data_IF_637583787647
#
_entry.id   IF_637583787647
#
_cell.length_a   1.000
_cell.length_b   1.000
_cell.length_c   1.000
_cell.angle_alpha   90.00
_cell.angle_beta   90.00
_cell.angle_gamma   90.00
#
_symmetry.space_group_name_H-M   'P 1'
#
loop_
_entity.id
_entity.type
_entity.pdbx_description
1 polymer ?
#
# COMPACT_ATOMS: atom_id res chain seq x y z
N UNK A 1 -36.91 -1.70 -87.82
CA UNK A 1 -36.09 -1.25 -87.06
C UNK A 1 -36.38 -1.48 -85.76
N UNK A 2 -35.02 -3.23 -85.45
CA UNK A 2 -35.18 -4.04 -84.78
C UNK A 2 -34.12 -3.27 -83.38
N UNK A 3 -35.17 -3.63 -82.13
CA UNK A 3 -34.47 -3.34 -80.85
C UNK A 3 -32.59 -3.62 -80.49
N UNK A 4 -31.72 -2.45 -80.30
CA UNK A 4 -30.65 -2.58 -79.34
C UNK A 4 -30.63 -2.06 -78.15
N UNK A 5 -30.69 -2.98 -77.01
CA UNK A 5 -30.83 -2.66 -76.00
C UNK A 5 -30.94 -3.67 -74.91
N UNK A 6 -29.75 -3.92 -74.72
CA UNK A 6 -29.10 -5.21 -74.12
C UNK A 6 -27.20 -4.94 -73.77
N UNK A 7 -27.05 -4.40 -74.11
CA UNK A 7 -25.54 -3.83 -73.53
C UNK A 7 -25.34 -2.94 -72.33
N UNK A 8 -26.00 -2.09 -71.92
CA UNK A 8 -26.04 -1.47 -70.74
C UNK A 8 -26.14 -1.82 -69.45
N UNK A 9 -27.42 -3.13 -69.23
CA UNK A 9 -28.02 -3.58 -68.01
C UNK A 9 -26.54 -4.71 -67.64
N UNK A 10 -25.66 -5.48 -68.50
CA UNK A 10 -24.67 -6.24 -68.11
C UNK A 10 -23.54 -5.98 -67.53
N UNK A 11 -23.05 -4.39 -67.80
CA UNK A 11 -21.63 -3.96 -67.34
C UNK A 11 -22.62 -3.22 -65.60
N UNK A 12 -23.76 -2.69 -65.44
CA UNK A 12 -24.11 -2.25 -64.51
C UNK A 12 -24.52 -3.31 -63.44
N UNK A 13 -24.80 -4.34 -63.74
CA UNK A 13 -24.39 -5.42 -62.92
C UNK A 13 -23.35 -6.08 -62.31
N UNK A 14 -22.38 -5.90 -63.10
CA UNK A 14 -20.99 -6.31 -62.67
C UNK A 14 -20.27 -5.46 -62.15
N UNK A 15 -20.86 -3.87 -62.44
CA UNK A 15 -19.98 -2.98 -61.34
C UNK A 15 -20.84 -3.02 -59.68
N UNK A 16 -21.95 -3.63 -59.50
CA UNK A 16 -22.19 -3.67 -58.44
C UNK A 16 -21.84 -4.87 -57.52
N UNK A 17 -21.69 -5.94 -58.65
CA UNK A 17 -21.07 -7.08 -57.79
C UNK A 17 -19.54 -6.81 -57.33
N UNK A 18 -18.78 -6.36 -58.22
CA UNK A 18 -17.69 -5.99 -57.90
C UNK A 18 -17.04 -5.04 -56.53
N UNK A 19 -18.44 -3.69 -56.61
CA UNK A 19 -18.39 -2.70 -55.19
C UNK A 19 -18.89 -3.49 -54.26
N UNK A 20 -19.59 -4.51 -53.99
CA UNK A 20 -20.08 -5.83 -53.12
C UNK A 20 -18.98 -6.41 -52.40
N UNK A 21 -18.24 -7.11 -53.40
CA UNK A 21 -16.90 -7.70 -53.01
C UNK A 21 -15.76 -6.59 -52.44
N UNK A 22 -15.43 -5.91 -53.55
CA UNK A 22 -14.33 -4.88 -52.42
C UNK A 22 -15.13 -4.34 -51.27
N UNK A 23 -16.31 -3.85 -51.04
CA UNK A 23 -17.08 -3.86 -49.50
C UNK A 23 -17.02 -4.48 -48.44
N UNK A 24 -17.07 -6.07 -48.46
CA UNK A 24 -16.87 -7.25 -47.94
C UNK A 24 -15.66 -7.60 -47.91
N UNK A 25 -14.79 -7.20 -48.66
CA UNK A 25 -12.77 -7.30 -48.35
C UNK A 25 -12.79 -6.47 -47.47
N UNK A 26 -13.12 -4.88 -48.17
CA UNK A 26 -12.87 -3.83 -47.01
C UNK A 26 -13.12 -3.82 -45.29
N UNK A 27 -14.48 -4.59 -45.55
CA UNK A 27 -15.24 -4.85 -44.18
C UNK A 27 -14.32 -6.22 -43.18
N UNK A 28 -14.03 -7.09 -44.60
CA UNK A 28 -13.00 -8.27 -43.99
C UNK A 28 -11.74 -7.97 -43.67
N UNK A 29 -11.32 -6.96 -44.13
CA UNK A 29 -9.88 -6.15 -43.34
C UNK A 29 -9.89 -5.42 -42.37
N UNK A 30 -11.03 -4.60 -42.09
CA UNK A 30 -11.88 -3.85 -41.11
C UNK A 30 -11.96 -4.82 -39.97
N UNK A 31 -12.96 -6.45 -40.03
CA UNK A 31 -12.76 -7.08 -39.25
C UNK A 31 -11.08 -7.86 -38.79
N UNK A 32 -10.55 -7.97 -39.76
CA UNK A 32 -9.11 -8.47 -39.87
C UNK A 32 -8.06 -7.63 -39.22
N UNK A 33 -8.47 -6.14 -38.71
CA UNK A 33 -7.98 -5.32 -37.12
C UNK A 33 -8.36 -6.10 -36.46
N UNK A 34 -7.73 -7.37 -36.22
CA UNK A 34 -8.19 -8.13 -34.82
C UNK A 34 -9.08 -7.69 -33.60
N UNK A 35 -9.36 -8.44 -32.82
CA UNK A 35 -9.70 -8.64 -31.73
C UNK A 35 -7.96 -8.73 -31.24
N UNK A 36 -7.30 -7.76 -31.01
CA UNK A 36 -6.40 -7.18 -30.34
C UNK A 36 -6.93 -6.71 -29.06
N UNK A 37 -7.27 -7.20 -28.33
CA UNK A 37 -7.93 -6.76 -27.41
C UNK A 37 -6.74 -5.45 -26.20
N UNK A 38 -7.16 -4.56 -26.79
CA UNK A 38 -6.58 -3.25 -26.58
C UNK A 38 -6.21 -3.44 -24.61
N UNK A 39 -4.85 -2.87 -24.46
CA UNK A 39 -4.31 -2.61 -22.99
C UNK A 39 -5.16 -1.57 -22.54
N UNK A 40 -5.78 -0.58 -23.48
CA UNK A 40 -6.80 0.19 -22.85
C UNK A 40 -8.43 -0.36 -22.56
N UNK A 41 -8.77 -1.33 -23.08
CA UNK A 41 -10.03 -1.78 -22.66
C UNK A 41 -9.64 -2.85 -21.09
N UNK A 42 -8.46 -3.17 -21.02
CA UNK A 42 -8.10 -3.85 -19.42
C UNK A 42 -7.61 -2.59 -18.48
N UNK A 43 -7.57 -1.26 -18.99
CA UNK A 43 -7.20 -0.24 -17.76
C UNK A 43 -8.68 0.29 -17.78
N UNK A 44 -10.02 0.12 -18.31
CA UNK A 44 -11.46 0.22 -18.10
C UNK A 44 -11.90 -0.45 -17.33
N UNK A 45 -11.35 -1.57 -17.13
CA UNK A 45 -12.32 -2.84 -16.48
C UNK A 45 -11.52 -2.49 -15.51
N UNK A 46 -9.99 -2.30 -14.96
CA UNK A 46 -9.83 -2.20 -13.69
C UNK A 46 -10.36 -0.90 -13.27
N UNK A 47 -10.48 0.13 -13.22
CA UNK A 47 -11.13 1.61 -13.36
C UNK A 47 -12.03 1.28 -12.78
N UNK A 48 -13.25 0.64 -13.80
CA UNK A 48 -14.10 0.18 -12.94
C UNK A 48 -14.59 -0.76 -12.17
N UNK A 49 -13.66 -2.03 -11.84
CA UNK A 49 -13.37 -2.31 -10.62
C UNK A 49 -12.75 -1.47 -9.19
N UNK A 50 -12.45 -0.18 -9.59
CA UNK A 50 -12.05 0.63 -8.36
C UNK A 50 -10.82 0.82 -8.11
N UNK A 51 -10.01 0.21 -8.57
CA UNK A 51 -8.44 0.84 -9.11
C UNK A 51 -8.05 2.24 -9.26
N UNK A 52 -7.40 2.85 -8.58
CA UNK A 52 -6.92 4.27 -9.38
C UNK A 52 -5.68 4.26 -9.91
N UNK A 53 -4.97 5.50 -10.24
CA UNK A 53 -3.80 5.51 -10.62
C UNK A 53 -3.32 4.42 -12.37
N UNK A 54 -4.84 3.94 -13.09
CA UNK A 54 -4.26 3.11 -13.56
C UNK A 54 -3.89 3.61 -15.03
N UNK A 55 -2.77 3.09 -15.66
CA UNK A 55 -2.45 3.15 -16.98
C UNK A 55 -1.58 2.07 -17.70
N UNK A 56 -1.18 1.92 -19.10
CA UNK A 56 -0.49 1.39 -19.38
C UNK A 56 0.30 1.13 -20.62
N UNK A 57 1.17 0.65 -21.22
CA UNK A 57 2.06 0.72 -22.26
C UNK A 57 2.12 -0.33 -22.88
N UNK A 58 2.81 -0.33 -24.55
CA UNK A 58 3.70 -1.37 -24.76
C UNK A 58 4.60 -1.20 -25.76
N UNK A 59 5.73 -1.86 -26.08
CA UNK A 59 6.83 -1.61 -26.96
C UNK A 59 6.76 -3.00 -27.29
N UNK A 60 7.73 -3.90 -28.44
CA UNK A 60 8.15 -5.16 -28.73
C UNK A 60 8.38 -5.85 -27.69
N UNK A 61 8.98 -5.72 -26.38
CA UNK A 61 9.50 -6.50 -25.59
C UNK A 61 8.34 -6.63 -24.80
N UNK A 62 7.69 -5.64 -24.22
CA UNK A 62 6.87 -6.33 -23.47
C UNK A 62 5.54 -5.01 -22.93
N UNK A 63 4.49 -5.42 -22.63
CA UNK A 63 2.95 -4.70 -22.12
C UNK A 63 3.40 -4.46 -20.61
N UNK A 64 3.03 -3.15 -20.34
CA UNK A 64 3.64 -2.73 -18.58
C UNK A 64 2.24 -2.05 -18.19
N UNK A 65 1.65 -2.93 -17.46
CA UNK A 65 0.11 -2.62 -16.86
C UNK A 65 0.65 -1.39 -15.30
N UNK A 66 0.58 -0.13 -14.80
CA UNK A 66 0.77 0.36 -13.80
C UNK A 66 -0.79 0.35 -12.79
N UNK A 67 -1.10 0.29 -11.89
CA UNK A 67 -2.17 0.40 -10.64
C UNK A 67 -2.07 0.58 -9.65
N UNK A 68 -3.23 1.36 -8.57
CA UNK A 68 -2.90 1.44 -7.82
C UNK A 68 -4.06 1.10 -6.95
N UNK A 69 -3.96 -0.26 -5.82
CA UNK A 69 -4.91 -1.05 -5.38
C UNK A 69 -5.59 -0.09 -4.17
N UNK A 70 -6.73 0.71 -4.31
CA UNK A 70 -7.57 1.53 -3.10
C UNK A 70 -9.43 0.77 -3.23
N UNK A 71 -9.22 -0.34 -4.17
CA UNK A 71 -10.74 -0.82 -3.77
C UNK A 71 -10.80 -2.14 -3.18
N UNK A 72 -9.54 -2.77 -2.70
CA UNK A 72 -9.31 -4.02 -1.84
C UNK A 72 -8.75 -3.59 -0.77
N UNK A 73 -9.26 -4.13 -0.09
CA UNK A 73 -8.13 -3.41 1.71
C UNK A 73 -7.08 -4.47 1.69
N UNK A 74 -7.05 -6.03 1.24
CA UNK A 74 -5.60 -6.77 1.36
C UNK A 74 -5.20 -6.45 -0.32
N UNK A 75 -3.97 -6.26 -0.16
CA UNK A 75 -3.25 -5.71 -1.31
C UNK A 75 -3.01 -7.20 -2.41
N UNK A 76 -2.87 -7.78 -1.55
CA UNK A 76 -2.42 -9.41 -2.11
C UNK A 76 -3.61 -9.75 -2.78
N UNK A 77 -5.04 -9.83 -2.23
CA UNK A 77 -6.30 -10.13 -3.18
C UNK A 77 -6.84 -9.16 -4.06
N UNK A 78 -6.74 -7.39 -4.35
CA UNK A 78 -6.46 -6.63 -5.03
C UNK A 78 -5.49 -7.00 -5.77
N UNK A 79 -4.32 -7.59 -5.99
CA UNK A 79 -3.55 -7.85 -7.01
C UNK A 79 -3.69 -8.99 -7.85
N UNK A 80 -4.38 -9.89 -6.87
CA UNK A 80 -4.47 -11.66 -7.35
C UNK A 80 -6.04 -11.13 -8.62
N UNK A 81 -6.83 -9.92 -8.06
CA UNK A 81 -8.32 -9.84 -8.41
C UNK A 81 -7.28 -9.20 -9.96
N UNK A 82 -6.33 -8.00 -10.45
CA UNK A 82 -6.08 -7.35 -11.49
C UNK A 82 -5.50 -8.19 -12.42
N UNK A 83 -4.38 -9.53 -11.94
CA UNK A 83 -3.99 -10.15 -12.30
C UNK A 83 -5.09 -11.23 -13.29
N UNK A 84 -5.86 -11.71 -12.49
CA UNK A 84 -7.16 -12.28 -12.90
C UNK A 84 -7.65 -11.34 -14.42
N UNK A 85 -8.08 -10.00 -14.14
CA UNK A 85 -8.49 -9.32 -15.03
C UNK A 85 -7.45 -9.38 -16.45
N UNK A 86 -6.01 -8.85 -15.86
CA UNK A 86 -5.36 -9.26 -17.29
C UNK A 86 -5.36 -10.13 -17.63
N UNK A 87 -5.44 -11.46 -17.46
CA UNK A 87 -5.40 -12.48 -18.13
C UNK A 87 -6.66 -12.84 -18.34
N UNK A 88 -7.99 -12.73 -18.07
CA UNK A 88 -9.16 -12.63 -18.85
C UNK A 88 -9.10 -12.08 -20.05
N UNK A 89 -8.51 -10.55 -19.96
CA UNK A 89 -8.82 -9.49 -21.14
C UNK A 89 -7.26 -10.02 -22.21
N UNK A 90 -6.90 -11.02 -21.93
CA UNK A 90 -5.74 -11.47 -22.47
C UNK A 90 -4.47 -10.65 -22.75
N UNK A 91 -3.19 -11.71 -22.35
CA UNK A 91 -1.94 -11.20 -22.07
C UNK A 91 -1.21 -11.24 -23.67
N UNK A 92 -0.10 -10.37 -23.67
CA UNK A 92 0.69 -10.15 -24.84
C UNK A 92 1.09 -11.60 -25.74
N UNK A 93 1.07 -11.60 -27.05
CA UNK A 93 1.52 -12.71 -27.58
C UNK A 93 3.00 -12.50 -27.79
N UNK A 94 3.89 -13.39 -27.23
CA UNK A 94 5.44 -13.62 -27.83
C UNK A 94 6.45 -12.19 -26.65
N UNK A 95 5.37 -11.87 -25.79
CA UNK A 95 5.79 -10.22 -25.09
C UNK A 95 5.89 -10.88 -23.32
N UNK A 96 6.69 -10.15 -22.27
CA UNK A 96 6.61 -10.37 -21.24
C UNK A 96 5.23 -9.10 -21.25
N UNK A 97 4.74 -9.69 -20.31
CA UNK A 97 3.73 -8.58 -19.41
C UNK A 97 3.75 -8.33 -17.75
N UNK A 98 3.99 -6.69 -17.77
CA UNK A 98 4.37 -6.46 -15.94
C UNK A 98 3.15 -5.66 -15.54
N UNK A 99 3.23 -5.94 -14.27
CA UNK A 99 1.77 -4.92 -13.57
C UNK A 99 2.98 -4.19 -12.70
N UNK A 100 3.51 -3.29 -12.62
CA UNK A 100 3.80 -2.16 -11.26
C UNK A 100 2.42 -1.77 -10.45
N UNK A 101 2.70 -1.93 -9.56
CA UNK A 101 2.23 -1.42 -8.04
C UNK A 101 2.31 -0.49 -7.64
N UNK A 102 1.55 0.73 -7.16
CA UNK A 102 1.96 1.60 -6.87
C UNK A 102 1.34 1.71 -5.42
N UNK A 103 1.97 2.40 -4.09
CA UNK A 103 1.15 3.44 -3.15
C UNK A 103 1.23 4.29 -3.05
N UNK A 104 0.40 5.58 -3.22
CA UNK A 104 0.31 6.48 -3.00
C UNK A 104 0.91 7.21 -4.18
N UNK A 105 1.00 6.87 -5.25
CA UNK A 105 1.69 7.20 -6.60
C UNK A 105 3.58 6.89 -7.20
N UNK A 106 3.50 6.36 -5.64
CA UNK A 106 4.93 5.84 -5.76
C UNK A 106 4.77 3.93 -6.25
N UNK A 107 6.25 4.06 -6.93
CA UNK A 107 6.11 2.52 -7.26
C UNK A 107 6.49 1.69 -6.03
N UNK A 108 6.10 0.38 -5.65
CA UNK A 108 6.17 -0.33 -4.56
C UNK A 108 7.04 -1.94 -4.95
N UNK A 109 6.17 -2.56 -5.77
CA UNK A 109 6.52 -3.47 -6.40
C UNK A 109 5.91 -4.14 -7.50
N UNK A 110 7.09 -4.68 -8.62
CA UNK A 110 6.26 -5.09 -9.86
C UNK A 110 6.37 -6.51 -9.78
N UNK A 111 5.20 -6.95 -10.59
CA UNK A 111 5.15 -8.81 -11.09
C UNK A 111 5.04 -8.58 -12.26
N UNK A 112 6.02 -9.70 -12.97
CA UNK A 112 6.46 -10.23 -14.18
C UNK A 112 6.20 -11.83 -14.95
N UNK A 113 5.62 -11.34 -16.06
CA UNK A 113 4.85 -12.50 -16.26
C UNK A 113 5.68 -12.89 -17.68
N UNK A 114 6.78 -13.58 -17.61
CA UNK A 114 7.73 -14.39 -19.04
C UNK A 114 6.51 -15.54 -19.99
N UNK A 115 6.20 -15.46 -21.24
CA UNK A 115 5.25 -16.10 -21.73
C UNK A 115 6.07 -17.27 -21.45
N UNK A 116 5.32 -18.86 -21.53
CA UNK A 116 5.56 -19.92 -21.15
C UNK A 116 5.45 -20.57 -22.97
N UNK A 117 6.51 -20.60 -23.68
CA UNK A 117 6.33 -21.32 -24.97
C UNK A 117 6.60 -22.87 -25.04
N UNK A 118 5.63 -23.47 -24.98
CA UNK A 118 5.57 -24.60 -25.67
C UNK A 118 4.13 -25.25 -26.20
N UNK A 119 4.48 -26.66 -26.89
CA UNK A 119 3.36 -26.68 -28.38
C UNK A 119 1.93 -26.38 -27.77
N UNK A 120 1.91 -26.36 -26.74
CA UNK A 120 0.20 -26.18 -26.17
C UNK A 120 -0.10 -25.27 -25.74
N UNK A 121 -0.82 -24.04 -25.73
CA UNK A 121 -0.67 -22.28 -25.08
C UNK A 121 -0.96 -23.03 -23.87
N UNK A 122 0.03 -22.90 -22.71
CA UNK A 122 -0.72 -22.92 -21.39
C UNK A 122 -1.50 -21.99 -20.63
N UNK A 123 -2.93 -21.93 -20.27
CA UNK A 123 -3.69 -21.10 -19.28
C UNK A 123 -2.84 -20.56 -18.31
N UNK A 124 -1.90 -19.29 -18.69
CA UNK A 124 -1.32 -18.57 -17.83
C UNK A 124 -1.92 -18.50 -16.21
N UNK A 125 -1.31 -19.00 -15.58
CA UNK A 125 -1.84 -19.09 -14.40
C UNK A 125 -0.89 -17.58 -13.23
N UNK A 126 -2.03 -17.61 -11.70
CA UNK A 126 -1.16 -16.67 -10.79
C UNK A 126 0.54 -17.07 -10.73
N UNK A 127 0.56 -18.21 -10.22
CA UNK A 127 2.06 -18.73 -9.91
C UNK A 127 2.96 -18.14 -10.94
N UNK A 128 2.74 -18.48 -12.16
CA UNK A 128 3.92 -17.95 -13.36
C UNK A 128 4.22 -16.54 -13.18
N UNK A 129 3.17 -15.63 -12.09
CA UNK A 129 3.85 -14.00 -11.92
C UNK A 129 5.26 -14.21 -11.04
N UNK A 130 6.46 -13.39 -11.22
CA UNK A 130 7.26 -13.47 -10.58
C UNK A 130 7.05 -12.12 -10.11
N UNK A 131 7.51 -11.94 -8.69
CA UNK A 131 6.91 -10.65 -8.00
C UNK A 131 8.17 -10.41 -6.76
N UNK A 132 8.82 -9.21 -7.46
CA UNK A 132 9.97 -8.22 -6.94
C UNK A 132 9.71 -7.14 -6.55
N UNK A 133 10.60 -6.38 -5.72
CA UNK A 133 10.90 -5.21 -5.32
C UNK A 133 11.29 -4.37 -6.96
N UNK A 134 12.36 -5.28 -8.08
CA UNK A 134 12.88 -4.49 -8.79
C UNK A 134 11.74 -4.12 -10.21
N UNK A 135 12.02 -3.04 -10.59
CA UNK A 135 11.10 -2.36 -11.50
C UNK A 135 11.71 -2.28 -12.89
N UNK A 136 13.29 -3.13 -13.16
CA UNK A 136 14.09 -2.96 -14.06
C UNK A 136 13.74 -1.55 -14.98
N UNK A 137 14.15 -1.31 -16.63
CA UNK A 137 13.08 -0.37 -16.97
C UNK A 137 12.49 -0.22 -17.39
N UNK A 138 10.91 -0.95 -16.77
CA UNK A 138 9.50 -0.78 -17.40
C UNK A 138 8.80 0.56 -16.51
N UNK A 139 9.68 0.87 -15.30
CA UNK A 139 9.32 2.12 -14.54
C UNK A 139 9.89 3.67 -15.54
N UNK A 140 11.00 3.44 -16.19
CA UNK A 140 10.63 4.59 -17.25
C UNK A 140 10.16 4.69 -17.88
N UNK A 141 9.69 3.94 -18.88
CA UNK A 141 8.78 3.93 -19.65
C UNK A 141 7.24 3.86 -19.39
N UNK A 142 6.77 3.43 -18.15
CA UNK A 142 5.76 4.04 -17.55
C UNK A 142 4.82 4.82 -16.89
N UNK A 143 6.14 6.04 -16.30
CA UNK A 143 5.91 7.17 -15.53
C UNK A 143 5.66 8.28 -16.63
N UNK A 144 5.67 8.35 -17.42
CA UNK A 144 5.08 9.22 -18.32
C UNK A 144 3.37 8.83 -18.84
N UNK A 145 3.51 7.73 -18.83
CA UNK A 145 2.07 7.70 -19.30
C UNK A 145 1.05 8.31 -18.69
N UNK A 146 -0.15 8.63 -19.46
CA UNK A 146 -1.40 9.21 -18.43
C UNK A 146 -2.36 8.30 -18.01
N UNK A 147 -2.45 8.29 -16.51
CA UNK A 147 -2.98 7.51 -15.44
C UNK A 147 -4.75 7.96 -15.82
N UNK A 148 -5.89 7.13 -15.83
CA UNK A 148 -6.82 7.02 -15.60
C UNK A 148 -7.17 7.07 -13.98
N UNK A 149 -8.27 7.59 -13.46
CA UNK A 149 -8.85 7.46 -11.89
C UNK A 149 -8.09 7.85 -11.24
N UNK A 150 -7.51 9.17 -11.24
CA UNK A 150 -6.68 9.71 -10.11
C UNK A 150 -6.54 9.55 -8.74
N UNK A 151 -5.65 9.07 -8.15
CA UNK A 151 -5.68 8.94 -6.29
C UNK A 151 -5.45 10.50 -5.89
N UNK A 152 -5.55 11.36 -6.43
CA UNK A 152 -5.05 13.19 -6.09
C UNK A 152 -5.49 14.08 -5.62
N UNK A 153 -5.68 14.81 -4.57
CA UNK A 153 -7.12 15.49 -3.63
C UNK A 153 -8.08 14.37 -3.42
N UNK A 154 -8.49 13.37 -3.39
CA UNK A 154 -9.63 12.81 -2.98
C UNK A 154 -8.73 12.24 -1.93
N UNK A 155 -10.34 12.79 -0.83
CA UNK A 155 -10.71 12.49 0.43
C UNK A 155 -11.06 11.39 1.17
N UNK A 156 -10.11 10.26 2.19
CA UNK A 156 -10.43 9.29 2.66
C UNK A 156 -10.77 9.85 4.17
N UNK A 157 -11.97 9.49 4.64
CA UNK A 157 -12.38 9.66 6.41
C UNK A 157 -12.32 8.29 6.46
N UNK A 158 -11.24 8.17 7.71
CA UNK A 158 -10.44 7.09 8.33
C UNK A 158 -10.57 7.02 9.98
N UNK A 159 -12.40 5.93 9.87
CA UNK A 159 -11.68 6.11 11.85
C UNK A 159 -11.18 4.58 12.32
N UNK A 160 -9.74 5.26 13.16
CA UNK A 160 -9.25 4.52 14.13
C UNK A 160 -10.03 4.02 15.41
N UNK A 161 -10.00 2.55 15.67
CA UNK A 161 -10.24 2.72 16.98
C UNK A 161 -9.15 2.40 17.90
N UNK A 162 -8.51 3.11 18.97
CA UNK A 162 -7.99 2.78 19.50
C UNK A 162 -7.78 2.12 21.23
N UNK A 163 -6.94 1.16 21.13
CA UNK A 163 -7.70 0.42 22.31
C UNK A 163 -5.81 0.43 23.64
N UNK A 164 -6.28 1.08 24.51
CA UNK A 164 -5.70 1.32 25.61
C UNK A 164 -5.33 0.49 26.93
N UNK A 165 -4.98 -1.11 27.07
CA UNK A 165 -4.42 -1.17 28.89
C UNK A 165 -3.59 -1.42 29.21
N UNK A 166 -3.42 -1.04 30.55
CA UNK A 166 -2.83 -0.50 31.46
C UNK A 166 -2.71 -1.46 32.86
N UNK A 167 -2.46 -2.63 33.25
CA UNK A 167 -1.79 -3.35 34.46
C UNK A 167 -1.74 -2.65 35.56
N UNK A 168 -1.46 -1.54 35.88
CA UNK A 168 -0.56 -0.63 37.09
C UNK A 168 -1.52 0.00 38.66
N UNK A 169 -2.86 -0.81 38.55
CA UNK A 169 -3.47 -0.45 39.69
C UNK A 169 -3.16 -1.88 40.67
N UNK A 170 -2.84 -1.83 41.50
CA UNK A 170 -3.47 -2.79 42.65
C UNK A 170 -4.61 -3.63 42.88
N UNK A 171 -5.49 -3.22 42.47
CA UNK A 171 -6.59 -3.02 42.89
C UNK A 171 -7.82 -3.66 41.97
N UNK A 172 -7.29 -3.35 40.63
CA UNK A 172 -7.86 -4.01 39.47
C UNK A 172 -6.55 -4.52 38.30
N UNK A 173 -7.19 -5.34 38.01
CA UNK A 173 -6.03 -6.31 37.13
C UNK A 173 -5.55 -5.50 35.64
N UNK A 174 -6.66 -4.86 35.27
CA UNK A 174 -6.65 -3.69 33.88
C UNK A 174 -7.70 -2.39 33.94
N UNK A 175 -7.08 -1.17 33.84
CA UNK A 175 -7.38 0.07 33.63
C UNK A 175 -7.63 -0.28 31.89
N UNK A 176 -9.23 0.60 31.49
CA UNK A 176 -9.22 0.70 29.94
C UNK A 176 -9.05 1.90 29.69
N UNK A 177 -8.92 2.32 28.16
CA UNK A 177 -8.86 3.38 27.19
C UNK A 177 -9.12 2.89 26.27
N UNK A 178 -10.24 3.53 25.80
CA UNK A 178 -11.40 3.23 24.52
C UNK A 178 -11.02 4.40 23.66
N UNK A 179 -10.50 5.00 22.62
CA UNK A 179 -10.77 6.19 21.67
C UNK A 179 -11.80 5.61 19.99
N UNK A 180 -12.02 6.76 19.92
CA UNK A 180 -12.19 6.56 18.64
C UNK A 180 -11.80 7.76 17.47
N UNK A 181 -10.73 7.46 16.81
CA UNK A 181 -9.52 8.48 16.02
C UNK A 181 -10.36 8.97 14.66
N UNK A 182 -11.54 9.70 14.13
CA UNK A 182 -11.84 10.08 13.18
C UNK A 182 -10.45 10.72 12.38
N UNK A 183 -10.17 10.21 11.07
CA UNK A 183 -8.79 10.55 10.73
C UNK A 183 -9.38 10.91 9.51
N UNK A 184 -9.03 12.69 8.78
CA UNK A 184 -8.96 12.78 7.27
C UNK A 184 -7.38 12.46 6.88
N UNK A 185 -7.61 11.72 5.65
CA UNK A 185 -6.27 11.29 4.57
C UNK A 185 -6.49 12.01 3.46
N UNK A 186 -5.32 12.58 2.56
CA UNK A 186 -5.36 13.35 1.26
C UNK A 186 -4.47 13.07 0.55
N UNK A 187 -4.31 12.49 -0.27
CA UNK A 187 -3.11 12.14 -0.81
C UNK A 187 -2.87 13.34 -2.38
N UNK A 188 -2.04 14.65 -1.58
CA UNK A 188 -2.14 15.64 -2.28
C UNK A 188 -1.01 15.82 -4.04
N UNK A 189 -0.08 15.03 -3.48
CA UNK A 189 0.91 14.89 -4.70
C UNK A 189 1.52 13.59 -4.56
N UNK A 190 2.54 13.05 -5.92
CA UNK A 190 3.38 11.82 -5.66
C UNK A 190 3.74 11.49 -4.44
N UNK A 191 3.53 10.95 -3.66
CA UNK A 191 4.60 10.20 -2.71
C UNK A 191 3.88 11.31 -1.44
N UNK A 192 2.89 12.11 -1.60
CA UNK A 192 2.51 13.60 -0.51
C UNK A 192 1.30 12.94 0.14
N UNK A 193 1.41 12.85 1.24
CA UNK A 193 -0.34 12.66 2.01
C UNK A 193 0.30 13.90 3.66
N UNK A 194 -0.95 14.43 3.45
CA UNK A 194 -1.77 15.15 4.47
C UNK A 194 -2.67 14.22 5.11
N UNK A 195 -2.52 14.00 6.13
CA UNK A 195 -3.22 13.51 7.63
C UNK A 195 -3.69 14.13 8.60
N UNK A 196 -5.23 14.40 9.18
CA UNK A 196 -5.32 15.17 9.93
C UNK A 196 -6.41 14.13 10.98
N UNK A 197 -6.01 13.86 12.68
CA UNK A 197 -6.85 13.20 13.55
C UNK A 197 -7.37 13.80 14.40
N UNK A 198 -8.43 13.49 14.85
CA UNK A 198 -9.11 13.72 16.28
C UNK A 198 -9.57 13.07 17.16
N UNK A 199 -8.99 12.79 18.57
CA UNK A 199 -9.13 11.89 19.32
C UNK A 199 -10.11 12.14 19.77
N UNK A 200 -11.68 11.12 20.04
CA UNK A 200 -12.51 11.19 20.92
C UNK A 200 -12.55 10.31 21.77
N UNK A 201 -12.57 10.35 22.77
CA UNK A 201 -12.73 9.24 23.91
C UNK A 201 -14.38 9.13 24.08
N UNK A 202 -14.27 7.45 24.08
CA UNK A 202 -15.68 6.80 24.39
C UNK A 202 -15.80 5.86 25.93
N UNK A 203 -14.56 5.48 26.35
CA UNK A 203 -14.94 4.98 27.40
C UNK A 203 -13.10 5.26 28.11
N UNK A 204 -13.03 5.50 29.48
CA UNK A 204 -11.98 6.14 29.63
C UNK A 204 -11.97 5.58 31.49
N UNK A 205 -11.11 4.91 31.95
CA UNK A 205 -10.42 4.79 33.43
C UNK A 205 -9.28 5.35 33.82
N UNK A 206 -8.57 5.91 32.65
CA UNK A 206 -6.80 6.75 33.21
C UNK A 206 -7.80 7.99 33.48
N UNK A 207 -8.64 8.84 33.33
CA UNK A 207 -8.63 9.69 34.49
C UNK A 207 -8.89 11.00 33.31
N UNK A 208 -9.43 11.89 34.16
CA UNK A 208 -9.89 13.51 33.62
C UNK A 208 -8.98 13.92 32.50
N UNK A 209 -7.93 13.56 32.38
CA UNK A 209 -7.02 13.96 31.35
C UNK A 209 -7.00 13.64 29.76
N UNK A 210 -7.78 12.63 30.28
CA UNK A 210 -8.04 11.45 29.07
C UNK A 210 -9.47 11.85 28.59
N UNK A 211 -10.31 12.32 29.40
CA UNK A 211 -11.45 12.58 29.21
C UNK A 211 -12.22 13.81 27.74
N UNK A 212 -10.90 14.68 27.70
CA UNK A 212 -11.35 15.31 26.85
C UNK A 212 -10.93 14.92 25.36
N UNK A 213 -11.95 15.85 24.22
CA UNK A 213 -11.51 15.50 22.87
C UNK A 213 -10.52 16.29 22.50
N UNK A 214 -9.28 15.74 21.33
CA UNK A 214 -8.50 16.59 21.54
C UNK A 214 -7.97 16.47 20.27
N UNK A 215 -6.76 17.39 20.16
CA UNK A 215 -6.06 16.84 18.53
C UNK A 215 -5.07 15.42 18.53
N UNK A 216 -5.08 14.99 17.50
CA UNK A 216 -4.64 13.77 17.59
C UNK A 216 -3.37 13.93 16.47
N UNK A 217 -2.82 12.94 15.65
CA UNK A 217 -2.23 13.31 14.63
C UNK A 217 -2.37 14.28 13.62
N UNK A 218 -1.60 15.29 13.04
CA UNK A 218 -1.47 15.58 12.12
C UNK A 218 -0.11 16.11 11.65
N UNK A 219 -0.39 15.68 10.40
CA UNK A 219 0.92 15.99 9.98
C UNK A 219 1.12 15.62 8.48
N UNK A 220 1.99 16.12 7.59
CA UNK A 220 2.47 16.03 6.21
C UNK A 220 3.72 14.86 6.18
N UNK A 221 3.25 13.70 5.10
CA UNK A 221 4.35 12.83 4.83
C UNK A 221 4.63 13.08 2.98
N UNK A 222 5.65 12.47 2.82
CA UNK A 222 6.40 12.44 1.53
C UNK A 222 6.91 11.59 1.67
N UNK A 223 6.60 10.07 0.49
CA UNK A 223 7.37 9.13 0.01
C UNK A 223 7.94 9.22 -1.06
N UNK A 224 9.24 8.68 -1.04
CA UNK A 224 9.65 8.49 -2.67
C UNK A 224 10.52 7.37 -2.69
N UNK A 225 10.80 6.77 -3.84
CA UNK A 225 11.36 5.57 -4.00
C UNK A 225 12.46 6.40 -4.72
N UNK A 226 13.79 5.68 -4.25
CA UNK A 226 15.22 5.81 -4.81
C UNK A 226 15.55 4.72 -5.85
N UNK A 227 16.63 4.64 -6.63
CA UNK A 227 17.30 3.66 -7.24
C UNK A 227 17.63 2.39 -6.30
N UNK A 228 17.54 1.48 -6.62
CA UNK A 228 18.34 0.42 -5.51
C UNK A 228 17.30 -0.05 -4.90
N UNK A 229 16.08 -0.08 -4.85
CA UNK A 229 15.47 -0.93 -4.28
C UNK A 229 15.09 0.11 -2.92
N UNK A 230 15.42 1.17 -2.73
CA UNK A 230 15.62 2.58 -1.56
C UNK A 230 13.82 3.57 -0.99
N UNK A 231 12.95 3.37 -0.11
CA UNK A 231 12.72 3.98 -0.07
C UNK A 231 12.85 4.76 1.16
N UNK A 232 12.40 6.58 0.90
CA UNK A 232 12.87 7.76 1.53
C UNK A 232 11.54 8.39 2.06
N UNK A 233 11.16 7.99 3.27
CA UNK A 233 10.21 8.88 3.80
C UNK A 233 10.53 10.00 4.99
N UNK A 234 9.92 10.95 4.83
CA UNK A 234 9.85 12.62 5.75
C UNK A 234 8.74 12.86 5.85
N UNK A 235 9.24 12.84 7.61
CA UNK A 235 7.10 13.36 8.10
C UNK A 235 7.47 14.98 8.84
N UNK A 236 6.30 15.46 9.14
CA UNK A 236 6.62 16.94 9.84
C UNK A 236 5.31 17.26 10.33
N UNK A 237 5.34 17.18 11.29
CA UNK A 237 3.55 17.66 12.03
C UNK A 237 3.55 17.17 13.47
N UNK A 238 2.78 17.37 14.08
CA UNK A 238 2.46 16.60 15.52
C UNK A 238 1.93 14.94 15.20
N UNK A 239 2.79 14.40 15.73
CA UNK A 239 2.72 13.01 15.59
C UNK A 239 2.30 12.05 16.94
N UNK A 240 2.24 10.98 17.43
CA UNK A 240 1.59 10.07 18.62
C UNK A 240 2.74 9.86 19.79
N UNK A 241 2.79 10.35 20.80
CA UNK A 241 3.07 10.31 21.59
C UNK A 241 3.23 11.65 22.89
N UNK A 242 2.50 12.59 21.82
CA UNK A 242 2.44 14.34 22.39
C UNK A 242 4.08 14.70 21.87
N UNK A 243 4.11 14.62 20.83
CA UNK A 243 5.40 15.23 20.09
C UNK A 243 5.32 15.75 18.35
N UNK A 244 5.91 17.31 18.39
CA UNK A 244 6.08 17.69 17.36
C UNK A 244 7.50 17.66 17.01
N UNK A 245 7.33 18.13 15.45
CA UNK A 245 8.72 18.21 14.72
C UNK A 245 8.56 17.62 13.35
N UNK A 246 10.21 17.21 13.30
CA UNK A 246 11.01 15.97 11.86
C UNK A 246 11.38 14.57 11.95
N UNK A 247 10.41 13.98 11.10
CA UNK A 247 11.28 12.65 10.99
C UNK A 247 11.60 12.03 9.93
N UNK A 248 12.92 11.27 9.62
CA UNK A 248 13.37 10.98 8.12
C UNK A 248 13.80 9.53 8.28
N UNK A 249 13.18 8.83 7.40
CA UNK A 249 13.10 7.35 7.14
C UNK A 249 13.31 6.76 6.42
N UNK A 250 14.67 5.61 6.07
CA UNK A 250 14.87 5.28 4.91
C UNK A 250 14.99 4.08 5.05
N UNK A 251 14.40 3.12 4.44
CA UNK A 251 15.10 1.58 4.21
C UNK A 251 14.90 0.99 2.77
N UNK A 252 16.05 0.23 2.92
CA UNK A 252 16.70 -0.25 2.12
C UNK A 252 16.90 -2.06 1.69
N UNK A 253 16.17 -2.19 0.04
CA UNK A 253 15.60 -3.82 0.37
C UNK A 253 16.46 -4.59 -0.80
N UNK A 254 17.85 -5.45 -0.07
CA UNK A 254 18.61 -6.21 -1.22
C UNK A 254 18.02 -6.90 -1.85
N UNK A 255 18.94 -7.25 -3.27
CA UNK A 255 18.86 -7.90 -4.18
C UNK A 255 17.92 -9.04 -3.99
N UNK A 256 18.25 -9.68 -2.91
CA UNK A 256 17.31 -11.16 -2.46
C UNK A 256 16.29 -10.91 -1.77
N UNK A 257 16.01 -9.37 -1.62
CA UNK A 257 14.77 -9.51 -1.19
C UNK A 257 13.99 -9.53 0.22
N UNK A 258 14.42 -10.73 0.96
CA UNK A 258 14.59 -10.99 2.11
C UNK A 258 15.27 -10.50 3.32
N UNK A 259 16.18 -9.59 3.02
CA UNK A 259 17.04 -8.85 3.49
C UNK A 259 16.99 -7.83 3.14
N UNK A 260 16.26 -6.46 4.55
CA UNK A 260 16.60 -5.05 4.17
C UNK A 260 17.47 -4.42 5.31
N UNK A 261 17.50 -3.38 5.32
CA UNK A 261 18.21 -2.26 6.05
C UNK A 261 17.19 -0.94 6.76
N UNK A 262 17.15 -0.66 7.25
CA UNK A 262 15.84 0.95 7.75
C UNK A 262 17.06 1.54 8.68
N UNK A 263 16.85 3.05 8.48
CA UNK A 263 17.59 4.22 9.32
C UNK A 263 16.40 5.06 9.46
N UNK A 264 16.42 5.70 10.66
CA UNK A 264 15.46 6.41 11.08
C UNK A 264 16.21 7.84 11.67
N UNK A 265 15.95 8.92 11.54
CA UNK A 265 16.29 10.09 12.30
C UNK A 265 15.14 10.82 12.66
N UNK A 266 15.24 11.59 13.89
CA UNK A 266 13.56 12.10 14.32
C UNK A 266 14.45 13.27 15.30
N UNK A 267 13.75 14.56 14.53
CA UNK A 267 13.85 15.93 15.29
C UNK A 267 12.78 16.41 16.12
N UNK A 268 12.58 15.95 17.57
CA UNK A 268 11.28 16.59 17.76
C UNK A 268 11.14 17.17 19.43
N UNK A 269 10.02 17.97 19.47
CA UNK A 269 9.97 18.58 20.72
C UNK A 269 8.57 17.62 21.70
N UNK A 270 8.28 18.11 22.40
CA UNK A 270 6.65 17.79 23.53
C UNK A 270 5.50 18.67 22.46
N UNK A 271 4.88 18.31 22.74
CA UNK A 271 3.09 18.75 22.44
C UNK A 271 2.00 18.64 23.23
N UNK A 272 1.44 19.55 23.63
CA UNK A 272 0.35 19.48 24.69
C UNK A 272 -0.61 20.25 24.19
N UNK A 273 -1.40 19.64 23.98
CA UNK A 273 -3.19 20.27 23.59
C UNK A 273 -4.34 20.41 24.71
N UNK A 274 -4.46 21.05 25.50
CA UNK A 274 -5.47 21.52 26.74
C UNK A 274 -6.19 22.82 26.38
N UNK A 275 -7.62 22.75 26.43
CA UNK A 275 -8.64 23.96 26.45
C UNK A 275 -8.55 24.34 25.52
N UNK A 276 -8.18 24.19 24.26
CA UNK A 276 -8.27 24.28 22.72
C UNK A 276 -7.08 25.23 22.71
N UNK A 277 -5.84 24.89 23.20
CA UNK A 277 -4.66 25.46 23.06
C UNK A 277 -3.50 24.65 22.72
N UNK A 278 -3.07 24.76 21.87
CA UNK A 278 -1.75 24.14 21.02
C UNK A 278 -1.07 24.63 21.74
N UNK A 279 0.42 23.81 22.43
CA UNK A 279 1.50 24.47 23.23
C UNK A 279 2.37 23.32 22.91
N UNK A 280 3.73 24.24 21.91
CA UNK A 280 4.62 23.12 21.89
C UNK A 280 6.09 23.65 22.39
N UNK A 281 7.09 22.59 22.50
CA UNK A 281 8.40 22.86 23.32
C UNK A 281 9.09 23.36 22.07
N UNK A 282 10.22 23.97 22.60
CA UNK A 282 11.75 23.83 21.80
C UNK A 282 11.97 22.28 21.15
N UNK A 283 11.87 22.71 19.36
CA UNK A 283 12.86 21.08 19.44
C UNK A 283 14.06 21.00 19.89
N UNK A 284 14.28 19.89 20.56
CA UNK A 284 15.50 19.22 21.40
C UNK A 284 15.60 17.99 21.35
N UNK A 285 14.40 16.76 20.99
CA UNK A 285 15.16 15.74 21.26
C UNK A 285 15.44 14.97 20.09
N UNK A 286 16.64 14.81 19.70
CA UNK A 286 17.11 13.98 19.01
C UNK A 286 16.55 12.06 18.85
N UNK A 287 16.06 11.59 18.17
CA UNK A 287 15.97 10.37 18.23
C UNK A 287 16.30 9.68 16.59
N UNK A 288 16.75 8.46 17.35
CA UNK A 288 17.70 7.51 15.67
C UNK A 288 17.15 5.90 16.09
N UNK A 289 16.82 5.37 14.77
CA UNK A 289 16.65 3.78 15.01
C UNK A 289 18.02 3.52 13.88
N UNK A 290 18.47 2.07 13.83
CA UNK A 290 18.73 1.43 12.98
C UNK A 290 18.68 0.69 13.05
N UNK A 291 18.18 -0.60 12.03
CA UNK A 291 18.18 -1.77 11.90
C UNK A 291 18.09 -2.58 10.69
N UNK A 292 18.15 -4.11 11.07
CA UNK A 292 18.19 -4.88 9.88
C UNK A 292 16.71 -5.99 10.21
N UNK A 293 16.25 -6.37 8.91
CA UNK A 293 15.26 -7.10 8.19
C UNK A 293 15.75 -8.90 7.97
N UNK A 294 15.07 -10.14 8.09
CA UNK A 294 14.95 -10.79 7.24
C UNK A 294 13.49 -11.50 7.49
N UNK A 295 13.43 -11.34 6.22
CA UNK A 295 11.54 -12.01 5.55
C UNK A 295 11.81 -13.67 5.29
N UNK A 296 11.18 -14.41 6.44
CA UNK A 296 11.40 -15.90 6.18
C UNK A 296 9.87 -16.13 5.28
N UNK A 297 10.09 -16.53 4.12
CA UNK A 297 8.86 -16.53 2.47
C UNK A 297 8.43 -17.98 3.18
N UNK A 298 9.03 -18.88 3.66
CA UNK A 298 8.01 -20.57 3.86
C UNK A 298 6.56 -20.04 4.97
N UNK A 299 7.10 -19.01 5.82
CA UNK A 299 6.14 -19.42 6.90
C UNK A 299 5.59 -17.87 6.99
N UNK A 300 6.00 -16.91 5.90
CA UNK A 300 5.52 -15.28 5.87
C UNK A 300 5.85 -14.76 7.56
N UNK A 301 7.15 -15.07 7.92
CA UNK A 301 7.67 -14.14 9.15
C UNK A 301 8.89 -13.35 9.15
N UNK A 302 8.83 -12.24 9.34
CA UNK A 302 9.77 -11.33 9.66
C UNK A 302 10.38 -11.35 10.97
N UNK A 303 11.51 -10.84 10.70
CA UNK A 303 12.27 -10.86 11.98
C UNK A 303 13.05 -9.54 11.66
N UNK A 304 13.20 -8.91 12.94
CA UNK A 304 13.71 -7.63 13.06
C UNK A 304 14.52 -7.15 13.88
N UNK A 305 15.97 -7.03 14.35
CA UNK A 305 17.47 -6.30 15.35
C UNK A 305 17.42 -4.81 14.86
N UNK A 306 16.99 -4.36 15.75
CA UNK A 306 17.22 -2.82 15.59
C UNK A 306 17.52 -2.30 17.29
N UNK A 307 18.59 -1.32 16.88
CA UNK A 307 19.57 -0.39 17.91
C UNK A 307 18.76 0.99 17.89
N UNK A 308 18.52 1.29 19.27
CA UNK A 308 17.00 3.06 19.04
C UNK A 308 17.64 3.36 19.99
N UNK A 309 17.78 4.84 19.72
CA UNK A 309 17.22 5.96 20.87
C UNK A 309 15.86 6.01 21.28
N UNK A 310 15.44 6.31 22.55
CA UNK A 310 14.25 6.48 22.84
C UNK A 310 13.74 7.53 23.01
N UNK A 311 12.70 7.76 23.64
CA UNK A 311 11.91 9.25 23.69
C UNK A 311 12.73 10.46 25.40
N UNK A 312 13.41 9.42 26.29
CA UNK A 312 14.05 10.18 27.08
C UNK A 312 15.70 9.98 26.94
N UNK A 313 15.95 9.74 25.92
CA UNK A 313 17.72 9.70 25.56
C UNK A 313 17.96 8.52 25.73
N UNK A 314 17.03 6.75 26.38
CA UNK A 314 17.98 5.89 26.57
C UNK A 314 18.06 4.89 25.17
N UNK A 315 19.30 4.24 25.58
CA UNK A 315 19.49 3.10 24.23
C UNK A 315 19.37 1.61 24.71
N UNK A 316 18.79 1.45 23.40
CA UNK A 316 18.21 -0.05 23.51
C UNK A 316 18.15 -0.82 22.40
N UNK A 317 18.56 -2.32 22.65
CA UNK A 317 18.26 -2.89 21.50
C UNK A 317 16.95 -3.80 21.16
N UNK A 318 16.18 -3.69 20.18
CA UNK A 318 14.68 -4.71 20.31
C UNK A 318 14.84 -5.40 19.05
N UNK A 319 14.31 -6.93 19.47
CA UNK A 319 13.99 -7.89 18.66
C UNK A 319 12.82 -7.96 18.41
N UNK A 320 12.18 -8.04 17.25
CA UNK A 320 10.58 -8.16 16.66
C UNK A 320 10.36 -9.66 15.90
N UNK A 321 9.94 -10.13 16.23
CA UNK A 321 9.37 -11.31 15.23
C UNK A 321 7.84 -11.43 14.90
N UNK A 322 7.49 -11.04 13.31
CA UNK A 322 6.21 -11.11 13.42
C UNK A 322 5.80 -11.94 12.31
N UNK A 323 4.96 -12.72 12.12
CA UNK A 323 4.31 -13.45 11.24
C UNK A 323 2.83 -12.98 10.45
N UNK A 324 3.21 -12.63 9.27
CA UNK A 324 1.78 -12.42 8.76
C UNK A 324 0.61 -13.34 7.95
N UNK A 325 -0.35 -13.09 8.38
CA UNK A 325 -1.63 -13.88 7.58
C UNK A 325 -2.19 -12.62 6.88
N UNK A 326 -3.06 -13.39 5.95
CA UNK A 326 -4.44 -12.47 5.01
C UNK A 326 -4.76 -11.30 5.82
N UNK A 327 -5.32 -12.23 7.11
CA UNK A 327 -6.42 -11.21 8.08
C UNK A 327 -6.16 -10.76 9.04
N UNK A 328 -4.77 -11.30 9.83
CA UNK A 328 -4.11 -10.48 10.79
C UNK A 328 -2.41 -10.78 11.10
N UNK A 329 -1.72 -9.85 11.14
CA UNK A 329 -0.36 -10.25 11.91
C UNK A 329 0.06 -10.28 13.33
N UNK A 330 0.19 -11.14 13.63
CA UNK A 330 0.88 -11.72 15.02
C UNK A 330 2.59 -11.34 15.24
N UNK A 331 2.83 -10.86 16.51
CA UNK A 331 4.08 -10.58 16.55
C UNK A 331 4.21 -10.67 18.06
N UNK A 332 6.03 -10.43 18.25
CA UNK A 332 6.45 -10.85 19.43
C UNK A 332 7.58 -9.34 19.37
N UNK A 333 7.95 -9.55 20.65
CA UNK A 333 9.25 -8.64 20.55
C UNK A 333 9.59 -8.65 21.93
N UNK A 334 10.76 -8.53 21.85
CA UNK A 334 12.02 -8.56 23.45
C UNK A 334 12.69 -7.19 22.85
N UNK A 335 13.21 -6.83 23.97
CA UNK A 335 13.99 -5.32 24.06
C UNK A 335 14.84 -5.57 25.59
N UNK A 336 16.28 -4.54 25.29
CA UNK A 336 16.71 -3.93 26.20
C UNK A 336 17.02 -2.33 26.45
N UNK A 337 16.48 -1.86 27.47
CA UNK A 337 16.39 -0.53 27.10
C UNK A 337 17.48 -0.13 28.66
N UNK A 338 18.39 1.07 28.30
CA UNK A 338 19.07 1.20 29.52
C UNK A 338 18.37 1.73 30.12
N UNK A 339 18.52 1.77 31.46
CA UNK A 339 17.83 2.56 32.63
C UNK A 339 16.39 2.10 33.17
N UNK A 340 15.75 1.25 32.44
CA UNK A 340 14.80 0.95 32.78
C UNK A 340 15.00 -0.24 33.90
N UNK A 341 13.24 -0.23 34.13
CA UNK A 341 13.46 -1.41 35.42
C UNK A 341 13.99 -2.98 34.51
N UNK A 342 13.82 -3.88 35.77
CA UNK A 342 13.91 -5.01 35.43
C UNK A 342 15.13 -5.72 34.91
N UNK A 343 16.12 -5.33 35.05
CA UNK A 343 17.44 -5.02 34.55
C UNK A 343 17.79 -4.43 33.21
N UNK A 344 16.35 -3.63 32.44
CA UNK A 344 16.35 -2.93 31.22
C UNK A 344 15.44 -4.54 30.29
N UNK A 345 15.44 -5.30 30.81
CA UNK A 345 14.16 -6.03 29.95
C UNK A 345 12.88 -5.87 29.92
N UNK A 346 12.66 -6.05 28.37
CA UNK A 346 10.83 -6.25 28.26
C UNK A 346 10.79 -6.84 27.35
N UNK A 347 9.25 -7.37 27.21
CA UNK A 347 9.01 -8.20 25.93
C UNK A 347 7.24 -8.08 25.48
N UNK A 348 6.89 -8.38 24.96
CA UNK A 348 5.57 -8.64 24.86
C UNK A 348 4.85 -9.29 23.38
N UNK A 349 3.51 -8.85 23.01
CA UNK A 349 3.03 -9.73 21.77
C UNK A 349 2.13 -8.80 21.22
N UNK A 350 2.29 -8.58 19.74
CA UNK A 350 1.33 -7.15 19.21
C UNK A 350 0.26 -8.06 18.33
N UNK A 351 -0.89 -7.98 18.07
CA UNK A 351 -1.67 -8.67 16.80
C UNK A 351 -2.39 -7.61 16.38
N UNK A 352 -2.79 -7.61 15.15
CA UNK A 352 -3.33 -6.92 14.05
C UNK A 352 -4.47 -7.68 13.09
N UNK A 353 -5.48 -6.98 13.17
CA UNK A 353 -6.98 -7.66 12.61
C UNK A 353 -6.90 -6.71 11.64
N UNK A 354 -7.23 -6.98 10.24
CA UNK A 354 -7.71 -6.26 9.32
C UNK A 354 -9.30 -6.19 9.56
N UNK A 355 -9.95 -4.80 8.95
CA UNK A 355 -11.79 -4.41 9.57
C UNK A 355 -12.10 -5.02 8.00
N UNK A 356 -13.36 -5.47 8.83
CA UNK A 356 -14.01 -5.16 7.51
C UNK A 356 -14.86 -3.66 6.86
N UNK A 357 -15.73 -3.46 5.88
CA UNK A 357 -15.74 -4.16 4.64
C UNK A 357 -13.87 -4.46 4.25
N UNK A 358 -14.13 -5.53 3.10
CA UNK A 358 -13.09 -5.85 2.68
C UNK A 358 -12.75 -5.13 1.02
N UNK A 359 -14.00 -4.95 0.17
CA UNK A 359 -13.73 -3.91 -0.73
C UNK A 359 -14.52 -2.97 -0.66
N UNK A 360 -14.51 -1.78 -1.68
CA UNK A 360 -14.84 -0.26 -1.34
C UNK A 360 -14.75 -0.30 -2.77
N UNK A 361 -15.95 0.64 -3.43
CA UNK A 361 -15.65 1.44 -4.67
C UNK A 361 -16.17 3.07 -4.04
N UNK A 362 -14.56 3.92 -4.59
CA UNK A 362 -15.02 5.42 -4.60
C UNK A 362 -15.83 6.14 -5.51
N UNK A 363 -16.87 6.25 -5.44
CA UNK A 363 -17.53 7.46 -6.84
C UNK A 363 -16.91 8.76 -6.95
N UNK A 364 -15.74 8.88 -7.66
CA UNK A 364 -15.44 10.60 -8.12
C UNK A 364 -14.64 10.64 -7.17
N UNK A 365 -14.83 12.45 -6.69
CA UNK A 365 -14.01 12.81 -5.57
C UNK A 365 -15.08 12.89 -4.66
N UNK A 366 -16.34 11.77 -4.32
CA UNK A 366 -16.96 12.13 -2.71
C UNK A 366 -15.83 11.23 -1.66
N UNK A 367 -15.87 12.14 -0.50
CA UNK A 367 -15.50 11.40 0.09
C UNK A 367 -15.57 9.73 0.71
N UNK A 368 -14.88 9.06 0.94
CA UNK A 368 -15.25 7.85 1.47
C UNK A 368 -15.38 7.43 3.02
N UNK A 369 -15.87 7.22 3.93
CA UNK A 369 -15.78 6.86 5.12
C UNK A 369 -15.50 5.53 5.35
N UNK A 370 -14.68 4.77 5.81
CA UNK A 370 -13.62 3.87 6.01
C UNK A 370 -13.49 3.36 7.67
N UNK A 371 -13.31 2.43 8.47
CA UNK A 371 -12.58 1.79 9.27
C UNK A 371 -11.32 1.83 8.70
N UNK A 372 -10.42 1.60 10.04
CA UNK A 372 -9.22 1.69 9.75
C UNK A 372 -8.50 0.71 8.89
N UNK A 373 -7.63 0.45 8.49
CA UNK A 373 -6.97 -0.85 7.58
C UNK A 373 -7.30 -2.56 8.55
N UNK A 374 -6.46 -1.50 9.97
CA UNK A 374 -6.29 -3.15 10.80
C UNK A 374 -6.70 -2.32 12.03
N UNK A 375 -6.76 -2.78 12.77
CA UNK A 375 -7.22 -2.59 14.48
C UNK A 375 -5.74 -3.45 15.54
N UNK A 376 -5.33 -2.59 16.15
CA UNK A 376 -3.89 -3.56 16.12
C UNK A 376 -4.03 -3.45 17.91
N UNK A 377 -3.46 -4.42 19.11
CA UNK A 377 -3.15 -4.31 20.07
C UNK A 377 -1.87 -5.05 20.46
N UNK A 378 -1.25 -4.24 21.42
CA UNK A 378 0.13 -4.58 21.83
C UNK A 378 -0.38 -5.27 23.55
N UNK A 379 0.35 -5.98 23.93
CA UNK A 379 0.35 -6.76 25.50
C UNK A 379 2.09 -6.18 25.83
N UNK A 380 2.17 -5.85 26.06
CA UNK A 380 3.49 -5.68 27.50
C UNK A 380 3.83 -5.65 28.72
N UNK A 381 4.68 -7.03 28.78
CA UNK A 381 4.59 -7.88 30.08
C UNK A 381 5.80 -7.46 30.91
N UNK A 382 6.11 -6.22 30.78
CA UNK A 382 7.45 -5.18 31.79
C UNK A 382 5.57 -4.33 31.94
N UNK A 383 6.11 -4.13 33.30
CA UNK A 383 5.62 -2.50 33.77
C UNK A 383 6.11 -1.43 33.74
N UNK A 384 7.39 -1.33 33.18
CA UNK A 384 7.80 -0.50 32.11
C UNK A 384 7.07 1.07 31.96
N UNK A 385 7.29 1.99 32.88
CA UNK A 385 6.02 3.17 32.15
C UNK A 385 6.44 4.27 31.79
N UNK A 386 8.16 4.26 31.59
CA UNK A 386 8.48 5.61 31.21
C UNK A 386 9.91 5.05 30.05
N UNK A 387 10.33 4.44 30.33
CA UNK A 387 11.77 4.02 29.67
C UNK A 387 11.29 3.73 28.54
N UNK A 388 12.09 3.61 27.37
CA UNK A 388 11.75 2.17 26.11
C UNK A 388 10.55 3.31 24.95
N UNK A 389 9.87 4.28 25.41
CA UNK A 389 8.58 5.05 24.32
C UNK A 389 9.50 5.03 22.89
N UNK A 390 8.99 5.20 22.14
CA UNK A 390 8.79 5.66 20.79
C UNK A 390 7.52 6.60 20.25
N UNK A 391 7.57 7.21 19.32
CA UNK A 391 6.51 7.84 18.57
C UNK A 391 6.42 7.07 16.95
N UNK A 392 5.10 7.46 16.30
CA UNK A 392 4.61 7.24 14.89
C UNK A 392 4.66 8.21 14.62
N UNK A 393 5.42 8.31 13.08
CA UNK A 393 5.68 9.47 12.56
C UNK A 393 4.36 9.81 11.06
N UNK A 394 3.85 8.36 10.91
CA UNK A 394 3.10 7.90 9.73
C UNK A 394 1.80 7.08 10.74
N UNK A 395 0.89 7.43 10.67
CA UNK A 395 -0.31 6.80 11.16
C UNK A 395 -0.48 5.37 10.40
N UNK A 396 -0.41 5.77 9.29
CA UNK A 396 -0.81 4.48 8.04
C UNK A 396 0.35 3.56 8.11
N UNK A 397 1.59 3.70 8.74
CA UNK A 397 2.67 2.93 8.42
C UNK A 397 2.55 1.77 9.90
N UNK A 398 1.86 0.84 9.70
CA UNK A 398 1.50 -0.50 11.07
C UNK A 398 2.48 -1.22 10.07
N UNK A 399 2.26 -2.54 11.22
CA UNK A 399 3.08 -3.75 10.55
C UNK A 399 2.47 -4.77 9.72
N UNK A 400 0.63 -4.48 9.75
CA UNK A 400 0.11 -5.29 8.67
C UNK A 400 0.72 -4.68 7.18
N UNK A 401 1.01 -3.41 7.53
CA UNK A 401 0.88 -2.33 5.78
C UNK A 401 2.45 -2.85 5.54
N UNK A 402 3.06 -2.51 6.52
CA UNK A 402 4.80 -2.80 6.01
C UNK A 402 4.70 -3.72 5.11
N UNK A 403 4.81 -5.09 5.88
CA UNK A 403 4.34 -6.38 4.78
C UNK A 403 3.61 -6.71 4.11
N UNK A 404 2.25 -5.79 3.83
CA UNK A 404 1.32 -6.01 2.75
C UNK A 404 1.35 -6.10 1.63
N UNK A 405 2.73 -5.21 0.99
CA UNK A 405 3.96 -5.34 -0.58
C UNK A 405 4.75 -6.36 -0.13
N UNK A 406 5.00 -6.88 0.63
CA UNK A 406 6.44 -7.72 0.45
C UNK A 406 6.14 -8.35 -0.76
N UNK A 407 7.05 -8.69 -1.53
CA UNK A 407 7.32 -9.61 -3.17
C UNK A 407 6.91 -10.87 -2.53
N UNK A 408 7.44 -11.62 -1.29
CA UNK A 408 6.93 -13.26 -1.24
C UNK A 408 5.73 -13.27 -0.62
N UNK A 409 5.59 -11.98 0.23
CA UNK A 409 3.48 -12.51 1.09
C UNK A 409 2.66 -12.55 -0.02
N UNK A 410 3.00 -10.96 -1.19
CA UNK A 410 2.15 -11.26 -2.34
C UNK A 410 2.60 -12.00 -3.26
N UNK A 411 3.19 -13.12 -3.42
CA UNK A 411 3.87 -14.33 -3.90
C UNK A 411 2.67 -15.19 -3.14
N UNK A 412 2.85 -15.84 -2.10
CA UNK A 412 2.02 -16.27 -1.06
C UNK A 412 0.67 -16.44 -1.49
N UNK A 413 0.13 -14.80 -1.22
CA UNK A 413 -1.07 -14.33 -1.53
C UNK A 413 -2.18 -15.07 -2.84
N UNK A 414 -0.88 -14.85 -4.18
CA UNK A 414 -1.06 -15.38 -5.36
C UNK A 414 -1.37 -16.68 -5.64
N UNK A 415 -0.68 -17.70 -4.64
CA UNK A 415 -0.57 -18.95 -5.06
C UNK A 415 -1.57 -19.84 -4.17
N UNK A 416 -1.81 -19.28 -3.05
CA UNK A 416 -2.74 -19.99 -2.09
C UNK A 416 -4.54 -19.87 -2.16
N UNK A 417 -4.89 -18.43 -3.62
CA UNK A 417 -6.36 -18.22 -3.33
C UNK A 417 -6.46 -17.43 -5.18
#
# INVERSE_FOLDING_TARGET
MRLNKSADMRKCLTTKTIALLLGFCLCCLWVQEGLAQTGEQTVDALVEMGFENVGWTEDAEERVYVLQNTAYRLQGIGIGKAVDVIQEMGLPENKSCRIIVLDNNVPQISLHYHPIIGDSVPEAERRDWNVSYDLDGAWKKVRRVKKKNSSLFKVDIVVYPELSMQNLVINKMYTFLFNLDPTIEVSLWKGGKATAQVIIPVYNEYGSAYGQVRQGYIGLSQQVRLPWNTFLTAAVGSFTNNRWGGDLSAIHYFKDERFSVEGRIGYTGASRFHNWRWKVSPLKRLTWTLGGGFYWPQYNTQFKLKVEQYLLGEKGVRFEMTRNFRYTSIGFYGMKVQYAGNKGYNGGFRFQINLPPYKYKRRGYIPRVLPSRSFGMAYNAGNERYYGKSYTPVLSNTIAQENSLNPYFIKSELLNF
#
